data_IF_645081029669
#
_entry.id   IF_645081029669
#
_cell.length_a   1.000
_cell.length_b   1.000
_cell.length_c   1.000
_cell.angle_alpha   90.00
_cell.angle_beta   90.00
_cell.angle_gamma   90.00
#
_symmetry.space_group_name_H-M   'P 1'
#
loop_
_entity.id
_entity.type
_entity.pdbx_description
1 polymer ?
#
# COMPACT_ATOMS: atom_id res chain seq x y z
N UNK A 1 -19.04 -12.56 -10.46
CA UNK A 1 -17.89 -12.60 -11.56
C UNK A 1 -18.64 -11.50 -12.49
N UNK A 2 -19.97 -11.51 -12.70
CA UNK A 2 -20.81 -10.98 -13.53
C UNK A 2 -20.38 -9.25 -13.72
N UNK A 3 -20.36 -8.87 -12.23
CA UNK A 3 -20.01 -7.28 -11.59
C UNK A 3 -18.72 -6.83 -12.98
N UNK A 4 -17.65 -8.06 -12.53
CA UNK A 4 -16.79 -7.40 -13.44
C UNK A 4 -17.01 -7.24 -14.94
N UNK A 5 -17.99 -8.24 -15.57
CA UNK A 5 -17.47 -8.03 -17.27
C UNK A 5 -18.76 -7.14 -17.35
N UNK A 6 -20.16 -6.53 -16.30
CA UNK A 6 -20.35 -5.29 -16.95
C UNK A 6 -19.76 -4.26 -16.87
N UNK A 7 -19.17 -4.16 -15.65
CA UNK A 7 -17.82 -2.90 -15.70
C UNK A 7 -16.76 -3.27 -17.01
N UNK A 8 -16.17 -4.37 -17.36
CA UNK A 8 -15.61 -4.10 -18.52
C UNK A 8 -16.12 -3.90 -19.76
N UNK A 9 -17.13 -4.21 -19.50
CA UNK A 9 -18.39 -3.87 -20.77
C UNK A 9 -18.74 -2.79 -21.13
N UNK A 10 -18.79 -2.17 -20.39
CA UNK A 10 -18.75 -0.77 -20.59
C UNK A 10 -17.81 0.14 -20.30
N UNK A 11 -16.61 -0.20 -20.21
CA UNK A 11 -14.98 0.49 -20.51
C UNK A 11 -15.42 0.37 -22.06
N UNK A 12 -15.48 -1.15 -22.48
CA UNK A 12 -15.29 -1.34 -24.19
C UNK A 12 -15.98 -0.46 -24.92
N UNK A 13 -17.27 -0.38 -23.99
CA UNK A 13 -18.17 -0.23 -25.71
C UNK A 13 -17.63 1.26 -25.82
N UNK A 14 -17.56 1.37 -27.04
CA UNK A 14 -16.94 2.28 -28.05
C UNK A 14 -18.02 3.37 -28.60
N UNK A 15 -17.81 4.72 -27.91
CA UNK A 15 -18.35 5.88 -28.38
C UNK A 15 -17.87 6.16 -29.11
N UNK A 16 -19.35 6.48 -31.04
CA UNK A 16 -18.67 6.63 -31.80
C UNK A 16 -17.88 8.45 -32.42
N UNK A 17 -17.76 9.07 -31.56
CA UNK A 17 -17.74 10.53 -31.79
C UNK A 17 -16.32 10.75 -30.96
N UNK A 18 -15.40 9.78 -30.03
CA UNK A 18 -14.08 10.40 -29.01
C UNK A 18 -12.79 10.47 -30.24
N UNK A 19 -12.17 11.28 -29.84
CA UNK A 19 -10.88 11.72 -30.35
C UNK A 19 -10.15 10.63 -29.23
N UNK A 20 -8.97 10.14 -29.94
CA UNK A 20 -7.79 9.79 -29.94
C UNK A 20 -7.10 9.83 -27.86
N UNK A 21 -7.10 10.86 -28.00
CA UNK A 21 -6.66 11.56 -27.22
C UNK A 21 -7.94 11.45 -25.92
N UNK A 22 -8.96 11.47 -26.40
CA UNK A 22 -10.16 11.17 -25.54
C UNK A 22 -10.07 9.64 -24.95
N UNK A 23 -9.91 8.74 -25.74
CA UNK A 23 -9.47 7.34 -25.38
C UNK A 23 -8.10 7.05 -24.50
N UNK A 24 -7.44 7.53 -24.51
CA UNK A 24 -6.27 7.47 -24.02
C UNK A 24 -6.34 8.03 -22.63
N UNK A 25 -7.50 8.93 -22.65
CA UNK A 25 -7.77 9.24 -20.82
C UNK A 25 -8.56 8.66 -20.40
N UNK A 26 -9.77 8.45 -20.45
CA UNK A 26 -10.96 7.66 -20.46
C UNK A 26 -10.37 6.21 -20.45
N UNK A 27 -9.96 5.43 -21.05
CA UNK A 27 -9.73 3.97 -21.03
C UNK A 27 -8.28 3.73 -20.54
N UNK A 28 -6.99 4.28 -21.21
CA UNK A 28 -5.69 3.90 -20.60
C UNK A 28 -5.32 3.84 -19.61
N UNK A 29 -5.19 5.15 -18.61
CA UNK A 29 -5.10 5.46 -17.58
C UNK A 29 -5.80 5.08 -16.61
N UNK A 30 -7.09 5.06 -16.52
CA UNK A 30 -7.89 3.73 -15.35
C UNK A 30 -7.62 2.96 -15.39
N UNK A 31 -7.37 1.93 -16.36
CA UNK A 31 -6.92 0.74 -16.34
C UNK A 31 -5.02 0.48 -16.17
N UNK A 32 -4.18 0.92 -16.23
CA UNK A 32 -2.85 1.42 -16.07
C UNK A 32 -3.11 1.36 -14.28
N UNK A 33 -4.09 2.28 -13.88
CA UNK A 33 -4.29 2.22 -12.00
C UNK A 33 -4.56 1.56 -11.78
N UNK A 34 -5.81 0.42 -12.39
CA UNK A 34 -5.82 -0.77 -11.78
C UNK A 34 -5.14 -1.78 -11.73
N UNK A 35 -4.34 -1.94 -12.93
CA UNK A 35 -3.22 -2.64 -12.79
C UNK A 35 -2.12 -2.42 -12.03
N UNK A 36 -1.60 -1.17 -11.70
CA UNK A 36 -0.87 -0.77 -10.74
C UNK A 36 -1.06 -1.07 -9.58
N UNK A 37 -2.20 -0.80 -9.27
CA UNK A 37 -2.77 -1.34 -7.92
C UNK A 37 -3.08 -2.51 -7.55
N UNK A 38 -3.64 -3.52 -8.33
CA UNK A 38 -3.09 -4.44 -8.52
C UNK A 38 -2.02 -5.53 -8.11
N UNK A 39 -0.63 -4.96 -8.94
CA UNK A 39 0.57 -5.10 -8.74
C UNK A 39 1.46 -5.13 -7.35
N UNK A 40 0.74 -3.60 -6.92
CA UNK A 40 0.57 -3.42 -5.50
C UNK A 40 0.17 -4.45 -4.04
N UNK A 41 -1.30 -4.84 -4.61
CA UNK A 41 -1.72 -5.74 -3.29
C UNK A 41 -0.98 -6.53 -3.71
N UNK A 42 -0.84 -7.60 -4.42
CA UNK A 42 -0.51 -8.60 -4.97
C UNK A 42 1.28 -8.98 -4.30
N UNK A 43 1.89 -7.79 -3.97
CA UNK A 43 2.46 -7.88 -2.83
C UNK A 43 2.80 -8.05 -1.17
N UNK A 44 1.67 -7.62 -1.13
CA UNK A 44 0.93 -7.74 0.05
C UNK A 44 0.91 -9.05 0.51
N UNK A 45 -0.20 -9.53 -0.20
CA UNK A 45 -0.61 -11.15 -0.23
C UNK A 45 0.06 -12.69 -0.52
N UNK A 46 1.14 -12.15 -0.94
CA UNK A 46 2.06 -13.28 -1.93
C UNK A 46 3.56 -13.26 -1.30
N UNK A 47 4.01 -11.78 -0.46
CA UNK A 47 5.46 -11.48 -0.08
C UNK A 47 5.36 -10.81 0.93
N UNK A 48 6.20 -10.42 1.45
CA UNK A 48 6.81 -9.26 2.52
C UNK A 48 6.51 -8.10 1.99
N UNK A 49 5.88 -7.40 2.53
CA UNK A 49 5.96 -5.84 2.12
C UNK A 49 6.80 -5.24 2.86
N UNK A 50 7.56 -5.58 3.74
CA UNK A 50 8.44 -4.87 4.65
C UNK A 50 9.32 -6.37 5.54
N UNK A 51 10.88 -6.14 5.22
CA UNK A 51 11.33 -6.59 5.92
C UNK A 51 12.05 -5.99 7.54
N UNK A 52 11.73 -6.05 8.04
CA UNK A 52 12.68 -5.48 9.51
C UNK A 52 13.44 -6.42 10.45
N UNK A 53 14.41 -5.69 11.11
CA UNK A 53 15.55 -6.18 11.88
C UNK A 53 14.93 -7.07 13.09
N UNK A 54 15.13 -8.29 12.66
CA UNK A 54 14.37 -9.25 13.98
C UNK A 54 15.19 -9.80 15.09
N UNK A 55 15.26 -9.98 15.87
CA UNK A 55 16.24 -10.67 16.86
C UNK A 55 16.59 -12.41 16.65
N UNK A 56 17.68 -12.56 16.94
CA UNK A 56 18.31 -13.78 16.37
C UNK A 56 17.39 -14.79 16.80
N UNK A 57 17.61 -14.72 18.33
CA UNK A 57 16.37 -15.73 19.15
C UNK A 57 15.02 -16.02 19.10
N UNK A 58 14.18 -15.30 17.44
CA UNK A 58 13.01 -15.59 17.41
C UNK A 58 12.62 -16.45 16.64
N UNK A 59 11.65 -17.17 16.74
CA UNK A 59 11.12 -18.29 15.94
C UNK A 59 10.44 -17.47 14.63
N UNK A 60 10.51 -18.57 13.25
CA UNK A 60 9.95 -18.17 12.03
C UNK A 60 8.45 -17.20 12.21
N UNK A 61 7.68 -17.77 12.87
CA UNK A 61 6.00 -17.29 13.10
C UNK A 61 6.45 -15.64 13.37
N UNK A 62 7.40 -15.54 14.82
CA UNK A 62 7.93 -14.55 15.45
C UNK A 62 8.20 -13.31 14.65
N UNK A 63 9.11 -13.61 13.29
CA UNK A 63 9.78 -12.89 12.74
C UNK A 63 8.78 -12.06 11.26
N UNK A 64 7.28 -13.29 11.34
CA UNK A 64 6.50 -12.24 10.04
C UNK A 64 5.58 -11.78 10.52
N UNK A 65 5.17 -11.87 12.46
CA UNK A 65 4.62 -11.25 13.03
C UNK A 65 5.37 -9.48 13.25
N UNK A 66 6.56 -9.76 13.53
CA UNK A 66 6.97 -8.50 13.89
C UNK A 66 7.06 -7.99 12.25
N UNK A 67 7.26 -8.04 11.16
CA UNK A 67 7.26 -7.65 9.62
C UNK A 67 5.56 -6.85 9.47
N UNK A 68 4.68 -7.60 10.33
CA UNK A 68 3.43 -7.09 9.96
C UNK A 68 3.38 -5.93 10.95
N UNK A 69 3.71 -5.77 12.12
CA UNK A 69 3.56 -4.96 12.98
C UNK A 69 3.99 -3.56 12.74
N UNK A 70 5.64 -3.96 11.92
CA UNK A 70 6.46 -2.70 11.23
C UNK A 70 5.65 -1.60 10.52
N UNK A 71 4.70 -2.70 9.61
CA UNK A 71 4.06 -2.22 8.59
C UNK A 71 2.88 -1.54 9.30
N UNK A 72 2.21 -2.20 9.76
CA UNK A 72 1.00 -1.54 10.61
C UNK A 72 1.45 -0.05 11.74
N UNK A 73 2.25 -0.04 12.84
CA UNK A 73 2.79 0.90 12.84
C UNK A 73 3.86 1.93 12.39
N UNK A 74 3.50 3.03 12.70
CA UNK A 74 4.22 4.49 12.19
C UNK A 74 5.81 4.06 12.42
N UNK A 75 6.49 4.57 10.96
CA UNK A 75 7.80 4.08 11.51
C UNK A 75 8.73 5.48 11.35
N UNK A 76 9.89 5.74 11.72
CA UNK A 76 10.88 7.07 11.99
C UNK A 76 11.74 6.77 11.30
N UNK A 77 12.40 8.03 10.98
CA UNK A 77 13.87 7.64 10.33
C UNK A 77 14.68 8.16 11.21
N UNK A 78 15.99 7.64 11.57
CA UNK A 78 17.19 8.08 12.27
C UNK A 78 18.21 7.91 11.49
N UNK A 79 19.19 8.72 11.44
CA UNK A 79 20.63 8.82 10.75
C UNK A 79 21.09 8.33 11.65
N UNK A 80 22.47 7.76 10.90
CA UNK A 80 23.37 6.35 11.34
C UNK A 80 24.30 7.34 13.02
N UNK A 81 24.50 8.43 12.46
CA UNK A 81 25.03 9.17 13.80
C UNK A 81 24.73 9.42 14.62
N UNK A 82 23.46 9.41 14.72
CA UNK A 82 22.38 9.98 15.93
C UNK A 82 21.68 9.00 16.45
N UNK A 83 21.74 8.93 17.96
CA UNK A 83 21.15 8.26 18.92
C UNK A 83 20.02 8.47 18.73
N UNK A 84 19.15 6.91 19.09
CA UNK A 84 17.80 7.35 19.56
C UNK A 84 16.98 8.54 20.62
N UNK A 85 16.25 9.05 20.08
CA UNK A 85 15.55 10.37 21.44
C UNK A 85 14.96 9.62 22.48
N UNK A 86 15.67 10.05 23.16
CA UNK A 86 14.34 9.61 24.62
C UNK A 86 12.98 10.15 24.66
N UNK A 87 13.08 11.37 24.33
CA UNK A 87 11.91 11.81 24.00
C UNK A 87 10.76 11.36 23.33
N UNK A 88 9.94 10.87 23.66
CA UNK A 88 8.48 10.15 22.74
C UNK A 88 8.35 12.14 21.60
N UNK A 89 7.82 12.33 22.11
CA UNK A 89 7.61 13.68 21.01
C UNK A 89 8.55 14.27 20.38
N UNK A 90 9.73 14.18 20.06
CA UNK A 90 10.45 14.30 19.33
C UNK A 90 10.11 12.75 18.01
N UNK A 91 10.31 12.08 18.57
CA UNK A 91 9.98 10.64 18.04
C UNK A 91 8.59 10.94 17.18
N UNK A 92 7.21 11.38 17.84
CA UNK A 92 6.06 11.05 16.89
C UNK A 92 6.63 12.58 15.83
N UNK A 93 6.79 13.56 15.87
CA UNK A 93 7.05 14.47 15.21
C UNK A 93 7.82 14.03 13.76
N UNK A 94 8.94 12.69 13.92
CA UNK A 94 9.06 12.79 12.42
C UNK A 94 8.81 11.17 11.93
N UNK A 95 7.79 10.93 12.58
CA UNK A 95 6.81 9.64 12.05
C UNK A 95 6.10 9.64 10.55
N UNK A 96 6.50 8.77 9.67
CA UNK A 96 6.38 8.61 8.16
C UNK A 96 5.12 7.62 8.44
N UNK A 97 4.34 8.48 7.82
CA UNK A 97 2.74 7.29 8.19
C UNK A 97 2.04 7.18 6.34
N UNK A 98 2.99 6.94 5.29
CA UNK A 98 2.54 6.93 4.17
C UNK A 98 1.56 5.39 3.83
N UNK A 99 2.13 4.16 4.41
CA UNK A 99 1.44 3.17 4.37
C UNK A 99 0.12 3.39 4.89
N UNK A 100 -0.61 3.57 5.81
CA UNK A 100 -1.40 3.55 6.25
C UNK A 100 -2.99 4.33 5.66
N UNK A 101 -1.96 5.34 4.36
CA UNK A 101 -2.95 5.79 3.60
C UNK A 101 -4.22 5.05 2.89
N UNK A 102 -3.26 3.90 2.75
CA UNK A 102 -4.22 2.32 1.59
C UNK A 102 -5.25 1.82 2.06
N UNK A 103 -5.13 1.72 3.73
CA UNK A 103 -6.15 0.75 3.93
C UNK A 103 -6.40 1.18 5.03
N UNK A 104 -6.67 2.58 5.62
CA UNK A 104 -7.63 3.24 6.30
C UNK A 104 -9.15 3.35 6.01
N UNK A 105 -9.34 1.89 5.91
CA UNK A 105 -10.69 1.48 5.90
C UNK A 105 -10.84 1.57 7.60
N UNK A 106 -11.13 2.20 8.23
CA UNK A 106 -11.45 2.84 10.07
C UNK A 106 -12.59 2.28 9.80
N UNK A 107 -12.71 0.67 10.12
CA UNK A 107 -13.57 -0.38 10.42
C UNK A 107 -12.95 -0.88 11.26
N UNK A 108 -12.18 -0.66 12.12
CA UNK A 108 -11.87 -0.84 13.72
C UNK A 108 -12.21 0.19 14.78
N UNK A 109 -13.49 0.78 14.73
CA UNK A 109 -14.24 0.85 15.69
C UNK A 109 -14.21 0.06 17.10
N UNK A 110 -13.51 0.53 17.76
CA UNK A 110 -13.69 0.23 19.09
C UNK A 110 -14.49 2.02 20.15
#
# INVERSE_FOLDING_TARGET
MDILIDFVSQFIQNRHEDDHFDRLNYQITPFLFVLLSLVNISKLYIGSAINCFAKAEFKEGWVQYTNDYCLVENTYYIRSDERIPLQKELRNRERIAYYQASCKCKACLF
#
